data_IF_893442037666
#
_entry.id   IF_893442037666
#
_cell.length_a   1.000
_cell.length_b   1.000
_cell.length_c   1.000
_cell.angle_alpha   90.00
_cell.angle_beta   90.00
_cell.angle_gamma   90.00
#
_symmetry.space_group_name_H-M   'P 1'
#
loop_
_entity.id
_entity.type
_entity.pdbx_description
1 polymer ?
#
# COMPACT_ATOMS: atom_id res chain seq x y z
N UNK A 1 12.53 19.36 24.87
CA UNK A 1 11.67 20.64 23.93
C UNK A 1 11.81 19.62 22.96
N UNK A 2 10.96 18.98 22.00
CA UNK A 2 10.80 18.50 21.36
C UNK A 2 10.56 19.25 20.28
N UNK A 3 10.79 19.44 19.14
CA UNK A 3 10.89 20.56 17.93
C UNK A 3 10.54 19.87 16.75
N UNK A 4 8.85 19.71 16.64
CA UNK A 4 8.38 20.14 15.11
C UNK A 4 9.05 20.72 14.47
N UNK A 5 9.69 20.69 13.59
CA UNK A 5 10.48 21.76 12.47
C UNK A 5 9.42 21.92 11.18
N UNK A 6 9.03 23.29 10.87
CA UNK A 6 8.15 23.50 9.80
C UNK A 6 9.12 23.20 8.41
N UNK A 7 8.10 21.92 7.55
CA UNK A 7 8.50 21.85 6.45
C UNK A 7 8.91 20.30 6.52
N UNK A 8 8.55 19.50 7.45
CA UNK A 8 8.76 18.09 7.60
C UNK A 8 7.87 17.39 7.00
N UNK A 9 7.62 17.58 5.56
CA UNK A 9 6.64 17.41 4.50
C UNK A 9 6.92 16.88 3.27
N UNK A 10 5.92 16.37 2.45
CA UNK A 10 6.58 16.15 1.42
C UNK A 10 6.33 17.44 0.17
N UNK A 11 6.17 18.25 0.97
CA UNK A 11 5.75 19.63 0.14
C UNK A 11 4.65 19.00 -1.18
N UNK A 12 3.90 18.66 -0.61
CA UNK A 12 2.74 18.11 -2.15
C UNK A 12 2.21 19.21 -2.57
N UNK A 13 1.80 20.54 -1.53
CA UNK A 13 1.00 21.71 -2.36
C UNK A 13 1.75 22.03 -3.50
N UNK A 14 2.98 21.74 -3.64
CA UNK A 14 3.65 22.20 -4.52
C UNK A 14 3.88 21.14 -6.04
N UNK A 15 3.05 20.56 -5.71
CA UNK A 15 3.87 19.11 -6.29
C UNK A 15 2.17 19.21 -7.21
N UNK A 16 0.96 19.64 -6.24
CA UNK A 16 -0.58 19.77 -6.78
C UNK A 16 -0.63 20.61 -7.66
N UNK A 17 0.50 21.68 -7.74
CA UNK A 17 0.18 23.00 -9.20
C UNK A 17 0.63 22.38 -10.56
N UNK A 18 1.33 20.31 -10.40
CA UNK A 18 1.84 20.17 -11.73
C UNK A 18 0.21 19.16 -11.78
N UNK A 19 0.32 18.32 -10.94
CA UNK A 19 -0.70 17.37 -11.56
C UNK A 19 -1.03 16.77 -9.52
N UNK A 20 -2.50 16.58 -9.64
CA UNK A 20 -2.79 15.76 -8.12
C UNK A 20 -3.68 14.55 -8.12
N UNK A 21 -3.66 14.01 -9.20
CA UNK A 21 -4.00 12.69 -9.85
C UNK A 21 -4.05 12.41 -11.49
N UNK A 22 -4.42 11.00 -11.86
CA UNK A 22 -4.55 11.16 -13.18
C UNK A 22 -5.50 9.88 -13.08
N UNK A 23 -6.85 9.65 -13.40
CA UNK A 23 -7.68 7.96 -13.17
C UNK A 23 -7.18 7.33 -14.00
N UNK A 24 -6.64 7.54 -15.17
CA UNK A 24 -5.92 6.27 -16.01
C UNK A 24 -5.06 5.73 -15.36
N UNK A 25 -5.01 6.37 -14.04
CA UNK A 25 -3.51 5.50 -13.42
C UNK A 25 -3.82 4.26 -12.09
N UNK A 26 -3.77 3.39 -12.07
CA UNK A 26 -4.18 2.36 -11.07
C UNK A 26 -3.30 2.00 -9.97
N UNK A 27 -3.14 2.15 -8.67
CA UNK A 27 -2.43 1.39 -7.83
C UNK A 27 -2.87 0.92 -7.02
N UNK A 28 -2.72 -0.14 -7.18
CA UNK A 28 -2.51 -1.69 -6.55
C UNK A 28 -2.25 -1.22 -4.41
N UNK A 29 -2.87 -1.57 -3.94
CA UNK A 29 -3.00 -1.56 -2.88
C UNK A 29 -2.53 -3.39 -1.77
N UNK A 30 -1.50 -3.40 -2.08
CA UNK A 30 -1.54 -4.74 -1.15
C UNK A 30 -0.80 -5.04 -0.17
N UNK A 31 -2.11 -5.28 0.75
CA UNK A 31 -2.10 -5.01 1.87
C UNK A 31 -3.40 -6.01 2.78
N UNK A 32 -3.87 -5.42 3.97
CA UNK A 32 -5.04 -5.46 4.41
C UNK A 32 -6.14 -4.72 3.72
N UNK A 33 -7.72 -5.83 3.42
CA UNK A 33 -8.18 -5.19 2.60
C UNK A 33 -8.72 -3.41 2.51
N UNK A 34 -9.24 -2.64 1.75
CA UNK A 34 -9.28 -1.83 1.52
C UNK A 34 -11.00 -1.35 1.94
N UNK A 35 -11.71 -0.40 3.18
CA UNK A 35 -12.95 0.26 3.51
C UNK A 35 -13.36 0.72 1.94
N UNK A 36 -13.88 -0.10 1.07
CA UNK A 36 -14.19 0.64 -0.13
C UNK A 36 -15.39 1.11 -0.08
N UNK A 37 -16.19 1.08 0.57
CA UNK A 37 -17.49 2.19 0.78
C UNK A 37 -16.99 3.21 1.66
N UNK A 38 -15.76 3.90 2.41
CA UNK A 38 -15.39 4.62 2.93
C UNK A 38 -15.77 5.85 2.05
N UNK A 39 -16.53 7.08 2.76
CA UNK A 39 -17.22 8.22 1.82
C UNK A 39 -15.55 9.07 1.51
N UNK A 40 -14.52 8.65 1.75
CA UNK A 40 -13.20 9.11 1.16
C UNK A 40 -12.57 8.73 0.24
N UNK A 41 -12.96 7.32 0.28
CA UNK A 41 -12.14 6.49 -1.20
C UNK A 41 -13.06 6.29 -2.02
N UNK A 42 -14.40 6.02 -1.73
CA UNK A 42 -15.60 5.44 -2.75
C UNK A 42 -15.23 5.46 -4.58
N UNK A 43 -14.81 7.34 -4.35
CA UNK A 43 -14.90 7.59 -5.73
C UNK A 43 -13.87 6.92 -6.30
N UNK A 44 -12.47 7.65 -5.73
CA UNK A 44 -11.29 6.68 -6.10
C UNK A 44 -10.89 5.25 -6.11
N UNK A 45 -12.16 4.22 -5.90
CA UNK A 45 -11.83 3.08 -6.32
C UNK A 45 -11.53 2.50 -7.60
N UNK A 46 -10.99 1.59 -8.00
CA UNK A 46 -10.93 1.02 -9.22
C UNK A 46 -11.95 0.51 -9.18
N UNK A 47 -12.65 0.08 -10.83
CA UNK A 47 -13.59 -0.93 -10.40
C UNK A 47 -13.68 -1.97 -11.92
N UNK A 48 -13.50 -3.27 -11.62
CA UNK A 48 -13.98 -4.30 -12.43
C UNK A 48 -15.33 -4.23 -13.21
N UNK A 49 -15.52 -3.24 -14.32
CA UNK A 49 -17.25 -2.86 -14.69
C UNK A 49 -17.71 -4.29 -15.49
N UNK A 50 -16.86 -5.25 -15.78
CA UNK A 50 -17.32 -6.62 -15.98
C UNK A 50 -18.03 -7.21 -15.24
N UNK A 51 -17.83 -7.78 -13.89
CA UNK A 51 -17.71 -8.06 -12.61
C UNK A 51 -18.89 -7.13 -11.99
N UNK A 52 -18.80 -5.53 -12.22
CA UNK A 52 -19.98 -4.92 -11.67
C UNK A 52 -21.23 -5.69 -12.07
N UNK A 53 -21.08 -5.40 -13.13
CA UNK A 53 -22.37 -5.56 -14.07
C UNK A 53 -22.49 -6.58 -13.96
N UNK A 54 -22.32 -8.01 -13.89
CA UNK A 54 -22.01 -8.88 -14.53
C UNK A 54 -23.17 -10.18 -13.65
N UNK A 55 -22.80 -11.14 -13.32
CA UNK A 55 -24.25 -12.14 -12.64
C UNK A 55 -23.22 -12.65 -11.24
N UNK A 56 -23.63 -12.05 -10.08
CA UNK A 56 -22.69 -12.57 -9.01
C UNK A 56 -22.93 -13.89 -8.99
N UNK A 57 -21.73 -14.67 -8.52
CA UNK A 57 -20.55 -15.97 -8.24
C UNK A 57 -20.70 -16.15 -9.32
N UNK A 58 -20.46 -15.47 -10.70
CA UNK A 58 -19.92 -15.48 -11.85
C UNK A 58 -18.13 -15.05 -12.24
N UNK A 59 -17.41 -15.64 -12.79
CA UNK A 59 -16.56 -14.64 -13.37
C UNK A 59 -16.57 -14.36 -15.15
N UNK A 60 -17.29 -13.13 -14.85
CA UNK A 60 -17.68 -12.61 -16.05
C UNK A 60 -16.74 -11.82 -16.81
N UNK A 61 -15.71 -11.94 -16.95
CA UNK A 61 -14.42 -11.12 -17.88
C UNK A 61 -13.03 -12.37 -18.11
N UNK A 62 -13.70 -13.80 -17.39
CA UNK A 62 -12.63 -14.70 -17.56
C UNK A 62 -11.47 -14.76 -17.08
N UNK A 63 -10.97 -13.95 -15.66
CA UNK A 63 -9.42 -13.72 -15.01
C UNK A 63 -9.08 -14.59 -14.29
N UNK A 64 -10.37 -15.52 -13.85
CA UNK A 64 -9.70 -16.55 -12.79
C UNK A 64 -11.04 -15.93 -11.43
N UNK A 65 -11.29 -14.82 -11.24
CA UNK A 65 -11.57 -14.13 -9.98
C UNK A 65 -13.06 -13.94 -10.50
N UNK A 66 -14.60 -14.25 -9.47
CA UNK A 66 -15.88 -14.12 -9.60
C UNK A 66 -15.80 -13.48 -8.99
N UNK A 67 -16.81 -11.41 -9.43
CA UNK A 67 -17.11 -10.62 -7.95
C UNK A 67 -16.01 -9.83 -7.73
N UNK A 68 -14.94 -10.04 -8.43
CA UNK A 68 -13.78 -9.04 -7.57
C UNK A 68 -13.81 -7.94 -8.63
N UNK A 69 -15.30 -6.76 -8.04
CA UNK A 69 -15.42 -5.51 -8.44
C UNK A 69 -14.87 -4.47 -8.05
N UNK A 70 -14.05 -4.52 -6.82
CA UNK A 70 -12.99 -3.57 -6.08
C UNK A 70 -11.68 -4.48 -5.96
N UNK A 71 -11.12 -5.18 -6.55
CA UNK A 71 -10.25 -6.15 -6.25
C UNK A 71 -10.49 -7.52 -5.61
N UNK A 72 -9.76 -8.44 -5.13
CA UNK A 72 -10.01 -9.39 -4.12
C UNK A 72 -9.27 -9.51 -3.04
N UNK A 73 -9.32 -10.34 -2.02
CA UNK A 73 -9.13 -11.04 -1.09
C UNK A 73 -8.36 -12.34 -1.23
N UNK A 74 -7.27 -12.75 -1.44
CA UNK A 74 -6.21 -13.85 -2.06
C UNK A 74 -5.57 -14.20 -0.68
N UNK A 75 -6.14 -14.09 0.18
CA UNK A 75 -5.60 -14.54 1.81
C UNK A 75 -6.63 -15.86 2.02
N UNK A 76 -8.36 -15.23 1.60
CA UNK A 76 -8.63 -16.19 1.90
C UNK A 76 -9.67 -16.73 0.46
N UNK A 77 -9.16 -16.27 -0.69
CA UNK A 77 -9.75 -16.97 -2.15
C UNK A 77 -11.29 -16.49 -2.31
N UNK A 78 -11.68 -15.25 -2.05
CA UNK A 78 -12.79 -14.96 -2.39
C UNK A 78 -12.99 -13.08 -2.71
N UNK A 79 -14.31 -12.76 -3.11
CA UNK A 79 -14.10 -11.06 -3.58
C UNK A 79 -14.66 -11.10 -2.13
N UNK A 80 -14.66 -11.16 -1.44
CA UNK A 80 -15.26 -10.89 -0.03
C UNK A 80 -13.73 -10.08 0.52
N UNK A 81 -13.78 -8.67 0.39
CA UNK A 81 -12.83 -7.79 0.80
C UNK A 81 -12.97 -7.48 2.72
N UNK A 82 -12.14 -7.83 3.91
CA UNK A 82 -12.10 -7.33 4.91
C UNK A 82 -11.55 -6.20 5.31
N UNK A 83 -11.79 -5.48 6.15
CA UNK A 83 -11.00 -4.24 6.65
C UNK A 83 -10.56 -4.19 8.46
N UNK A 84 -11.47 -4.95 8.87
CA UNK A 84 -12.01 -5.20 10.72
C UNK A 84 -12.38 -6.43 11.00
N UNK A 85 -11.77 -7.50 10.56
CA UNK A 85 -11.89 -8.68 11.08
C UNK A 85 -11.19 -9.22 12.35
N UNK A 86 -11.72 -9.11 13.39
CA UNK A 86 -11.35 -9.47 14.79
C UNK A 86 -11.02 -11.16 14.71
N UNK A 87 -9.00 -11.23 15.27
CA UNK A 87 -8.60 -12.43 15.58
C UNK A 87 -7.50 -12.32 16.63
N UNK A 88 -7.39 -13.45 17.29
CA UNK A 88 -6.20 -13.18 18.52
C UNK A 88 -5.52 -14.39 18.07
N UNK A 89 -4.42 -14.19 18.42
CA UNK A 89 -2.96 -15.68 18.68
C UNK A 89 -3.82 -16.45 20.30
N UNK A 90 -2.74 -17.19 20.39
CA UNK A 90 -2.31 -18.36 21.51
C UNK A 90 -2.45 -17.51 22.45
N UNK A 91 -1.76 -16.33 22.92
CA UNK A 91 -1.79 -15.53 23.71
C UNK A 91 -2.56 -14.81 24.39
N UNK A 92 -3.72 -14.51 23.39
CA UNK A 92 -4.73 -13.78 23.39
C UNK A 92 -4.45 -12.05 22.62
N UNK A 93 -2.57 -12.09 22.07
CA UNK A 93 -2.67 -10.89 21.45
C UNK A 93 -3.92 -10.79 20.01
N UNK A 94 -3.62 -9.56 19.72
CA UNK A 94 -4.85 -8.98 18.35
C UNK A 94 -3.66 -8.96 17.50
N UNK A 95 -3.79 -9.79 16.19
CA UNK A 95 -3.44 -10.32 15.10
C UNK A 95 -4.53 -10.16 14.11
N UNK A 96 -5.78 -9.05 14.76
CA UNK A 96 -6.76 -9.04 13.33
C UNK A 96 -6.51 -7.96 12.50
N UNK A 97 -7.43 -7.81 12.05
CA UNK A 97 -7.25 -6.45 10.42
C UNK A 97 -7.55 -5.15 11.69
N UNK A 98 -6.48 -4.33 11.29
CA UNK A 98 -6.58 -2.91 12.10
C UNK A 98 -7.10 -1.83 10.91
N UNK A 99 -7.63 -2.01 10.16
CA UNK A 99 -7.89 -1.35 9.07
C UNK A 99 -6.52 -0.75 8.06
N UNK A 100 -5.85 -1.09 8.49
CA UNK A 100 -3.92 -0.47 7.54
C UNK A 100 -4.36 -0.33 5.85
N UNK A 101 -4.67 -1.20 5.39
CA UNK A 101 -5.60 -0.95 3.74
C UNK A 101 -5.98 0.16 3.46
N UNK A 102 -7.15 0.50 4.67
CA UNK A 102 -7.53 1.59 4.33
C UNK A 102 -6.79 2.81 4.76
N UNK A 103 -6.41 2.38 5.19
CA UNK A 103 -5.03 3.79 6.01
C UNK A 103 -3.95 3.96 5.24
N UNK A 104 -3.56 3.12 4.20
CA UNK A 104 -2.61 3.18 3.21
C UNK A 104 -3.10 3.98 1.90
N UNK A 105 -4.60 3.37 1.91
CA UNK A 105 -5.33 3.63 0.38
C UNK A 105 -5.53 4.89 0.43
N UNK A 106 -6.15 5.23 2.27
CA UNK A 106 -6.34 6.97 2.35
C UNK A 106 -5.13 8.19 2.17
N UNK A 107 -4.11 7.51 2.49
CA UNK A 107 -2.97 8.33 2.08
C UNK A 107 -2.49 8.50 0.58
N UNK A 108 -2.68 7.36 -0.06
CA UNK A 108 -2.12 7.73 -1.64
C UNK A 108 -3.60 8.35 -2.13
N UNK A 109 -4.68 8.09 -1.70
CA UNK A 109 -5.84 8.44 -2.75
C UNK A 109 -6.74 9.19 -2.07
N UNK A 110 -7.38 9.38 -1.20
CA UNK A 110 -8.55 10.15 -0.32
C UNK A 110 -8.70 10.92 -1.09
N UNK A 111 -9.84 11.32 -1.71
CA UNK A 111 -10.82 12.47 -2.46
C UNK A 111 -10.16 13.65 -1.96
N UNK A 112 -9.09 14.54 -2.65
CA UNK A 112 -9.25 15.73 -2.52
C UNK A 112 -10.30 16.66 -2.28
N UNK A 113 -10.72 17.75 -1.41
CA UNK A 113 -12.02 18.79 -2.07
C UNK A 113 -13.31 18.46 -1.84
N UNK A 114 -13.52 17.23 -1.44
CA UNK A 114 -14.87 16.38 -0.45
C UNK A 114 -15.96 17.17 -0.12
N UNK A 115 -14.76 17.93 1.18
CA UNK A 115 -15.18 17.94 2.75
C UNK A 115 -15.47 16.67 3.45
N UNK A 116 -14.99 16.26 3.31
CA UNK A 116 -14.89 15.32 3.93
C UNK A 116 -12.94 14.45 4.55
N UNK A 117 -12.76 13.75 5.89
CA UNK A 117 -11.53 12.56 5.98
C UNK A 117 -10.44 14.36 6.03
N UNK A 118 -9.59 13.61 4.69
CA UNK A 118 -8.40 13.90 4.62
C UNK A 118 -8.14 14.17 2.76
N UNK A 119 -6.98 14.87 2.83
CA UNK A 119 -6.55 14.74 1.10
C UNK A 119 -5.16 13.72 0.78
N UNK A 120 -5.57 13.14 0.00
CA UNK A 120 -4.73 11.95 -0.45
C UNK A 120 -3.61 12.58 -1.60
N UNK A 121 -2.51 11.54 -1.54
CA UNK A 121 -0.99 12.88 -2.45
C UNK A 121 -1.96 12.58 -3.65
N UNK A 122 -2.28 11.83 -4.01
CA UNK A 122 -3.05 11.71 -5.61
C UNK A 122 -4.49 11.30 -5.15
N UNK A 123 -5.36 12.04 -4.37
CA UNK A 123 -6.76 11.80 -4.95
C UNK A 123 -7.79 12.69 -5.58
N UNK A 124 -6.88 13.55 -6.17
CA UNK A 124 -7.30 14.37 -7.38
C UNK A 124 -7.38 16.14 -7.03
N UNK A 125 -8.23 16.06 -7.57
CA UNK A 125 -9.28 17.90 -7.39
C UNK A 125 -10.42 17.86 -6.55
N UNK A 126 -11.05 16.70 -6.26
CA UNK A 126 -12.21 16.76 -6.28
C UNK A 126 -13.51 16.54 -7.52
N UNK A 127 -12.84 16.56 -8.59
CA UNK A 127 -13.57 16.07 -9.72
C UNK A 127 -13.78 14.67 -10.62
N UNK A 128 -13.23 13.89 -9.43
CA UNK A 128 -12.95 12.28 -10.04
C UNK A 128 -12.23 12.57 -10.94
N UNK A 129 -11.00 12.91 -11.01
CA UNK A 129 -9.62 12.91 -11.72
C UNK A 129 -8.27 12.48 -10.41
N UNK A 130 -8.53 11.62 -9.51
CA UNK A 130 -7.76 10.97 -8.55
C UNK A 130 -7.17 9.42 -9.03
N UNK A 131 -6.07 9.20 -8.96
CA UNK A 131 -5.75 7.54 -9.12
C UNK A 131 -6.22 6.74 -8.65
N UNK A 132 -7.02 5.52 -9.20
CA UNK A 132 -7.44 4.53 -9.06
C UNK A 132 -6.93 3.65 -8.07
N UNK A 133 -7.51 2.92 -6.76
CA UNK A 133 -7.12 2.33 -6.27
C UNK A 133 -8.02 0.96 -5.97
N UNK A 134 -6.98 0.35 -6.08
CA UNK A 134 -7.03 -1.59 -6.21
C UNK A 134 -7.03 -2.45 -4.78
N UNK A 135 -7.64 -3.08 -4.75
CA UNK A 135 -7.49 -3.72 -3.37
C UNK A 135 -6.91 -4.79 -3.57
N UNK A 136 -5.84 -4.97 -3.49
CA UNK A 136 -5.41 -6.99 -3.52
C UNK A 136 -5.08 -7.35 -2.44
N UNK A 137 -5.89 -7.68 -1.37
CA UNK A 137 -5.88 -7.99 -0.26
C UNK A 137 -4.95 -9.48 0.07
N UNK A 138 -4.17 -9.56 0.81
CA UNK A 138 -3.09 -10.47 1.15
C UNK A 138 -3.15 -11.00 2.50
N UNK A 139 -3.70 -9.89 3.38
CA UNK A 139 -3.84 -10.01 4.70
C UNK A 139 -5.37 -10.11 5.19
N UNK A 140 -5.60 -11.14 6.07
CA UNK A 140 -7.35 -11.11 6.57
C UNK A 140 -7.33 -11.64 7.73
N UNK A 141 -7.50 -10.92 8.69
CA UNK A 141 -7.26 -11.45 9.73
C UNK A 141 -6.17 -11.94 10.60
N UNK A 142 -5.77 -13.22 10.89
CA UNK A 142 -4.37 -13.84 11.04
C UNK A 142 -4.25 -14.48 10.23
N UNK A 143 -4.98 -14.62 8.80
CA UNK A 143 -4.52 -15.64 7.58
C UNK A 143 -3.79 -14.88 6.78
N UNK A 144 -3.06 -15.31 6.25
CA UNK A 144 -2.49 -14.71 4.40
C UNK A 144 -0.83 -14.48 5.05
N UNK A 145 -0.09 -13.71 4.39
CA UNK A 145 1.07 -12.97 4.02
C UNK A 145 1.92 -13.77 3.26
N UNK A 146 1.70 -15.55 2.60
CA UNK A 146 2.67 -16.28 2.13
C UNK A 146 3.05 -15.65 0.76
N UNK A 147 4.74 -16.21 0.55
CA UNK A 147 5.02 -15.85 -0.88
C UNK A 147 3.79 -15.82 -1.66
N UNK A 148 3.48 -17.43 -2.06
CA UNK A 148 2.06 -17.49 -2.90
C UNK A 148 1.49 -16.59 -2.73
N UNK A 149 0.46 -15.86 -1.98
CA UNK A 149 -0.46 -15.20 -1.98
C UNK A 149 -0.28 -13.97 -2.11
N UNK A 150 0.94 -13.28 -1.83
CA UNK A 150 1.50 -12.02 -2.53
C UNK A 150 1.81 -12.33 -4.17
N UNK A 151 2.34 -13.11 -4.74
CA UNK A 151 2.88 -13.69 -5.69
C UNK A 151 1.13 -13.62 -6.48
N UNK A 152 0.80 -14.03 -6.44
CA UNK A 152 -1.18 -14.29 -7.05
C UNK A 152 -1.49 -12.70 -7.05
N UNK A 153 -1.29 -12.11 -5.82
CA UNK A 153 -2.01 -10.76 -5.61
C UNK A 153 -1.33 -9.87 -6.76
N UNK A 154 0.17 -9.63 -7.04
CA UNK A 154 0.65 -8.87 -7.92
C UNK A 154 0.46 -8.93 -8.85
N UNK A 155 0.31 -10.76 -9.60
CA UNK A 155 -0.29 -11.06 -10.94
C UNK A 155 -1.06 -10.33 -11.22
N UNK A 156 -2.23 -11.02 -10.34
CA UNK A 156 -3.43 -10.31 -10.45
C UNK A 156 -3.58 -8.59 -10.88
N UNK A 157 -2.87 -7.68 -9.95
CA UNK A 157 -2.66 -6.80 -10.19
C UNK A 157 -2.03 -5.88 -11.95
N UNK A 158 -1.23 -6.79 -11.98
CA UNK A 158 -0.72 -6.81 -13.54
C UNK A 158 -1.77 -7.21 -14.30
N UNK A 159 -2.49 -7.60 -14.39
CA UNK A 159 -3.45 -8.64 -15.51
C UNK A 159 -4.70 -7.42 -15.33
N UNK A 160 -4.97 -6.56 -14.35
CA UNK A 160 -6.33 -5.88 -14.33
C UNK A 160 -5.48 -4.38 -14.26
N UNK A 161 -4.53 -4.17 -14.90
CA UNK A 161 -4.06 -2.64 -15.16
C UNK A 161 -3.36 -1.91 -14.45
N UNK A 162 -2.87 -2.08 -12.82
CA UNK A 162 -1.91 -1.42 -12.15
C UNK A 162 -1.13 -0.94 -12.98
N UNK A 163 -0.43 -0.05 -12.48
CA UNK A 163 0.62 0.69 -12.82
C UNK A 163 1.60 0.58 -11.83
N UNK A 164 1.18 0.64 -10.36
CA UNK A 164 1.90 1.39 -9.06
C UNK A 164 1.50 -0.11 -7.73
N UNK A 165 2.33 -0.83 -7.75
CA UNK A 165 2.37 -1.16 -6.69
C UNK A 165 2.86 -0.59 -5.07
N UNK A 166 1.81 -0.77 -4.29
CA UNK A 166 2.24 0.36 -2.75
C UNK A 166 2.14 -1.18 -2.04
N UNK A 167 3.62 -1.43 -0.95
CA UNK A 167 3.17 -2.67 -0.63
C UNK A 167 3.94 -2.02 0.71
N UNK A 168 2.90 -2.34 1.81
CA UNK A 168 3.14 -1.66 3.11
C UNK A 168 3.82 -3.05 4.27
N UNK A 169 4.28 -3.70 3.56
CA UNK A 169 4.90 -4.71 4.19
C UNK A 169 6.29 -5.32 4.10
N UNK A 170 6.96 -6.22 4.85
CA UNK A 170 7.97 -7.18 4.10
C UNK A 170 8.66 -8.24 5.69
N UNK A 171 9.64 -8.77 5.19
CA UNK A 171 10.35 -9.64 6.01
C UNK A 171 10.97 -8.95 7.07
N UNK A 172 10.86 -9.38 8.62
CA UNK A 172 12.38 -9.05 9.50
C UNK A 172 13.25 -8.35 8.45
N UNK A 173 14.25 -7.38 8.75
CA UNK A 173 15.02 -6.57 8.69
C UNK A 173 16.00 -7.85 9.31
N UNK A 174 17.44 -8.57 8.32
CA UNK A 174 18.17 -9.03 8.98
C UNK A 174 17.57 -10.84 8.88
N UNK A 175 16.06 -11.26 8.41
CA UNK A 175 15.52 -12.39 7.84
C UNK A 175 16.31 -12.99 6.62
N UNK A 176 16.32 -11.63 5.76
CA UNK A 176 17.11 -12.01 3.98
C UNK A 176 17.98 -11.19 4.56
N UNK A 177 19.34 -11.05 3.42
CA UNK A 177 20.47 -10.05 3.90
C UNK A 177 21.14 -10.03 2.86
N UNK A 178 20.67 -10.56 1.68
CA UNK A 178 21.31 -10.42 0.23
C UNK A 178 20.16 -10.87 -1.09
N UNK A 179 20.41 -10.27 -2.34
CA UNK A 179 19.49 -10.27 -3.12
C UNK A 179 19.27 -12.12 -3.85
N UNK A 180 20.44 -12.47 -4.16
CA UNK A 180 20.37 -13.80 -4.42
C UNK A 180 20.01 -14.87 -2.66
N UNK A 181 19.68 -14.59 -1.70
CA UNK A 181 19.08 -15.19 -0.86
C UNK A 181 17.61 -14.77 -1.03
N UNK A 182 17.24 -13.59 -1.31
CA UNK A 182 15.35 -13.86 -1.47
C UNK A 182 15.03 -13.75 -3.11
N UNK A 183 15.81 -13.61 -4.01
CA UNK A 183 15.34 -14.19 -5.36
C UNK A 183 15.67 -16.35 -5.16
N UNK A 184 16.31 -16.62 -4.89
CA UNK A 184 16.17 -18.11 -4.44
C UNK A 184 14.88 -18.80 -3.47
N UNK A 185 14.45 -17.90 -2.31
CA UNK A 185 13.79 -18.49 -0.70
C UNK A 185 12.57 -18.05 -1.56
N UNK A 186 12.50 -16.62 -1.94
CA UNK A 186 10.91 -15.97 -1.93
C UNK A 186 10.60 -16.18 -3.92
N UNK A 187 11.32 -17.12 -4.66
CA UNK A 187 11.74 -17.45 -6.03
C UNK A 187 10.23 -16.64 -6.64
N UNK A 188 8.72 -17.45 -6.06
CA UNK A 188 7.43 -17.09 -6.51
C UNK A 188 7.36 -15.48 -6.78
N UNK A 189 7.14 -14.76 -5.35
CA UNK A 189 7.16 -13.55 -5.26
C UNK A 189 7.41 -12.56 -6.34
N UNK A 190 9.16 -13.11 -6.24
CA UNK A 190 10.26 -12.24 -7.07
C UNK A 190 9.59 -12.21 -8.82
N UNK A 191 9.04 -13.50 -9.22
CA UNK A 191 8.65 -13.48 -10.16
C UNK A 191 7.53 -13.10 -10.47
N UNK A 192 6.69 -12.88 -9.15
CA UNK A 192 5.33 -11.83 -10.05
C UNK A 192 5.51 -10.33 -9.99
N UNK A 193 6.62 -9.93 -9.08
CA UNK A 193 7.35 -8.87 -8.88
C UNK A 193 7.71 -8.63 -10.61
N UNK A 194 8.87 -9.44 -11.03
CA UNK A 194 9.43 -9.07 -11.80
C UNK A 194 8.33 -8.89 -13.59
N UNK A 195 7.31 -9.84 -13.04
CA UNK A 195 6.54 -9.69 -14.37
C UNK A 195 5.37 -8.35 -13.95
N UNK A 196 5.40 -7.84 -12.89
CA UNK A 196 4.40 -7.05 -12.76
C UNK A 196 5.16 -5.68 -13.49
N UNK A 197 6.82 -5.43 -13.19
CA UNK A 197 7.79 -4.43 -13.67
C UNK A 197 7.67 -4.46 -15.24
N UNK A 198 7.41 -5.50 -15.76
CA UNK A 198 7.97 -5.57 -16.94
C UNK A 198 6.31 -5.70 -17.74
N UNK A 199 5.30 -5.12 -17.16
CA UNK A 199 3.79 -5.38 -17.56
C UNK A 199 3.69 -3.98 -17.52
N UNK A 200 3.37 -2.91 -18.96
CA UNK A 200 2.80 -1.74 -19.42
C UNK A 200 2.13 -1.47 -19.40
N UNK A 201 1.23 -0.81 -18.67
CA UNK A 201 -0.37 -1.06 -17.89
C UNK A 201 -1.03 0.63 -18.62
N UNK A 202 -0.13 1.19 -18.65
CA UNK A 202 -0.06 3.02 -18.81
C UNK A 202 0.80 3.61 -20.13
N UNK A 203 0.56 4.50 -20.68
CA UNK A 203 1.49 5.26 -21.85
C UNK A 203 2.68 6.46 -21.30
N UNK A 204 2.18 6.35 -19.54
CA UNK A 204 3.72 7.09 -19.53
C UNK A 204 4.63 6.57 -18.56
N UNK A 205 4.70 5.21 -17.95
CA UNK A 205 5.36 4.21 -17.37
C UNK A 205 5.59 3.22 -18.62
N UNK A 206 7.27 3.08 -18.96
CA UNK A 206 7.80 1.71 -19.65
C UNK A 206 7.90 0.54 -18.65
N UNK A 207 6.41 0.49 -17.82
CA UNK A 207 6.53 -0.48 -16.94
C UNK A 207 5.93 -0.68 -15.46
N UNK A 208 6.09 -1.44 -15.03
CA UNK A 208 5.35 -1.51 -13.34
C UNK A 208 6.24 -0.77 -12.59
N UNK A 209 6.16 0.38 -11.42
CA UNK A 209 6.68 0.86 -10.37
C UNK A 209 6.08 -0.18 -9.06
N UNK A 210 7.18 -0.78 -8.44
CA UNK A 210 7.15 -0.95 -7.05
C UNK A 210 7.72 -0.59 -5.74
N UNK A 211 6.66 -0.43 -4.99
CA UNK A 211 7.06 0.71 -3.57
C UNK A 211 7.01 -0.14 -2.41
N UNK A 212 8.00 -0.50 -1.93
CA UNK A 212 7.88 -0.66 -0.39
C UNK A 212 8.12 -0.19 0.93
N UNK A 213 7.75 -0.51 1.70
CA UNK A 213 8.52 -0.34 3.40
C UNK A 213 9.46 -0.60 3.63
N UNK A 214 10.26 0.00 4.26
CA UNK A 214 11.82 -0.21 4.56
C UNK A 214 11.60 -1.36 5.79
N UNK A 215 10.70 -1.13 6.73
CA UNK A 215 10.22 -2.09 7.53
C UNK A 215 10.36 -1.19 9.14
N UNK A 216 9.32 -1.81 9.98
CA UNK A 216 9.61 -0.90 11.58
C UNK A 216 10.85 -1.41 12.47
N UNK A 217 11.91 -2.26 12.07
CA UNK A 217 12.35 -2.66 13.29
C UNK A 217 14.21 -1.72 13.82
N UNK A 218 14.22 -0.86 13.61
CA UNK A 218 15.16 0.39 13.69
C UNK A 218 16.73 -0.24 13.27
N UNK A 219 16.73 -1.29 12.28
CA UNK A 219 17.86 -1.76 11.93
C UNK A 219 18.52 -1.15 10.89
N UNK A 220 19.75 -1.31 10.77
CA UNK A 220 20.62 -0.51 9.47
C UNK A 220 20.57 -1.07 8.21
N UNK A 221 19.53 -1.72 8.09
CA UNK A 221 18.88 -2.24 6.21
C UNK A 221 17.57 -2.35 6.24
N UNK A 222 17.27 -2.22 4.78
CA UNK A 222 16.13 -2.25 4.83
C UNK A 222 15.64 -3.79 4.83
N UNK A 223 14.52 -4.01 5.11
CA UNK A 223 13.56 -5.59 4.82
C UNK A 223 13.45 -5.86 3.60
N UNK A 224 13.71 -7.32 2.82
CA UNK A 224 13.13 -8.09 1.74
C UNK A 224 11.52 -7.78 1.68
N UNK A 225 10.84 -7.72 0.59
CA UNK A 225 11.72 -7.31 -0.78
C UNK A 225 12.04 -5.76 -0.84
N UNK A 226 11.74 -5.10 -0.13
CA UNK A 226 11.72 -3.72 -0.63
C UNK A 226 13.31 -3.69 -0.35
N UNK A 227 14.10 -4.01 0.06
CA UNK A 227 15.66 -3.87 0.06
C UNK A 227 16.38 -4.63 -1.18
N UNK A 228 15.65 -4.77 -2.24
CA UNK A 228 15.92 -5.72 -3.35
C UNK A 228 15.92 -4.55 -4.58
N UNK A 229 17.57 -4.76 -5.06
CA UNK A 229 18.10 -3.54 -5.83
C UNK A 229 17.34 -2.85 -6.51
N UNK A 230 16.24 -3.68 -7.34
CA UNK A 230 15.62 -2.93 -8.34
C UNK A 230 14.31 -2.59 -8.14
N UNK A 231 14.07 -2.32 -6.88
CA UNK A 231 12.20 -2.27 -5.99
C UNK A 231 13.33 -0.86 -5.59
N UNK A 232 12.08 -0.06 -4.74
CA UNK A 232 11.97 1.21 -4.28
C UNK A 232 11.72 0.81 -3.05
N UNK A 233 12.27 1.16 -1.61
CA UNK A 233 12.42 0.87 -0.30
C UNK A 233 12.00 2.13 0.17
N UNK A 234 11.36 2.63 1.09
CA UNK A 234 10.80 4.08 1.81
C UNK A 234 11.07 4.23 3.00
N UNK A 235 11.93 4.33 3.82
CA UNK A 235 12.11 4.62 5.02
C UNK A 235 11.30 5.93 5.85
N UNK A 236 11.16 5.81 7.35
CA UNK A 236 10.58 6.98 7.82
C UNK A 236 11.32 8.02 8.06
N UNK A 237 10.97 9.24 8.26
CA UNK A 237 11.10 10.43 9.19
C UNK A 237 10.44 10.86 9.69
N UNK A 238 10.43 11.65 11.27
CA UNK A 238 9.63 12.32 11.97
C UNK A 238 9.61 13.87 11.63
N UNK A 239 8.65 14.42 12.43
CA UNK A 239 8.41 15.62 12.37
C UNK A 239 9.60 16.89 12.92
N UNK A 240 10.72 16.27 13.46
CA UNK A 240 11.97 17.00 13.62
C UNK A 240 13.13 16.70 12.64
N UNK A 241 12.70 16.13 11.15
CA UNK A 241 13.76 15.57 10.59
C UNK A 241 14.20 14.13 10.51
N UNK A 242 14.31 13.76 11.91
CA UNK A 242 14.94 12.91 12.08
C UNK A 242 14.68 11.06 11.93
N UNK A 243 15.20 10.22 11.51
CA UNK A 243 15.08 8.96 11.68
C UNK A 243 13.74 8.67 12.40
N UNK A 244 12.46 8.11 12.21
CA UNK A 244 11.79 7.84 13.10
C UNK A 244 12.35 6.78 13.60
N UNK A 245 11.93 6.47 15.29
CA UNK A 245 12.31 5.82 15.80
C UNK A 245 12.21 4.24 15.86
N UNK A 246 11.61 3.84 15.22
CA UNK A 246 11.13 2.47 14.53
C UNK A 246 11.89 2.54 13.11
N UNK A 247 11.90 3.36 12.66
CA UNK A 247 12.55 2.86 10.79
C UNK A 247 13.56 2.04 10.65
N UNK A 248 13.56 1.67 9.39
CA UNK A 248 14.71 0.85 9.50
C UNK A 248 15.71 1.63 8.29
N UNK A 249 16.97 2.02 7.89
CA UNK A 249 17.61 2.96 7.98
C UNK A 249 18.87 2.12 7.09
N UNK A 250 19.76 2.85 5.87
CA UNK A 250 20.75 2.29 5.43
C UNK A 250 20.54 1.75 4.48
N UNK A 251 21.61 0.74 4.14
CA UNK A 251 21.53 -0.25 2.90
C UNK A 251 20.10 -0.73 2.37
N UNK A 252 19.62 -0.69 1.31
CA UNK A 252 18.43 -1.10 0.47
C UNK A 252 17.53 -0.29 0.93
N UNK A 253 17.76 0.91 1.34
CA UNK A 253 16.58 2.35 1.19
C UNK A 253 16.88 3.40 0.21
N UNK A 254 15.57 3.76 -0.10
CA UNK A 254 16.06 4.94 -1.61
C UNK A 254 15.56 5.92 -1.23
N UNK A 255 14.64 6.27 -0.39
CA UNK A 255 13.90 7.51 -0.14
C UNK A 255 13.37 7.32 1.30
N UNK A 256 13.03 8.68 2.12
CA UNK A 256 12.69 8.70 2.90
C UNK A 256 11.56 9.49 2.84
N UNK A 257 10.34 9.45 3.76
CA UNK A 257 8.71 10.14 4.10
C UNK A 257 8.45 10.45 5.04
N UNK A 258 7.93 10.85 5.37
CA UNK A 258 6.99 11.23 6.89
C UNK A 258 6.39 10.13 7.18
N UNK A 259 6.73 9.50 8.32
CA UNK A 259 6.09 8.50 8.86
C UNK A 259 5.57 8.44 10.14
N UNK A 260 6.04 9.71 10.76
CA UNK A 260 5.26 10.29 12.22
C UNK A 260 6.09 9.61 13.38
N UNK A 261 6.17 10.22 14.26
CA UNK A 261 6.72 9.36 15.76
C UNK A 261 5.95 9.65 16.81
N UNK A 262 5.83 8.03 17.26
CA UNK A 262 4.89 8.19 18.81
C UNK A 262 5.59 9.38 19.97
N UNK A 263 6.85 9.34 20.06
CA UNK A 263 7.70 10.01 20.92
C UNK A 263 7.91 11.66 21.09
N UNK A 264 7.78 12.04 20.01
CA UNK A 264 7.92 13.39 19.75
C UNK A 264 6.55 14.15 19.58
N UNK A 265 5.81 14.34 19.98
CA UNK A 265 4.25 14.55 20.53
C UNK A 265 4.29 15.32 21.76
N UNK A 266 4.26 16.52 21.60
CA UNK A 266 4.90 17.48 23.05
C UNK A 266 3.87 17.39 24.05
N UNK A 267 2.91 16.64 24.19
CA UNK A 267 1.38 16.21 24.69
C UNK A 267 1.14 14.83 24.38
N UNK A 268 1.74 14.10 24.23
CA UNK A 268 1.24 12.51 23.87
C UNK A 268 0.36 12.09 23.72
N UNK A 269 -0.20 13.42 22.43
CA UNK A 269 -1.19 13.22 21.03
C UNK A 269 -1.04 12.81 20.26
N UNK A 270 -1.13 12.07 18.93
CA UNK A 270 -1.47 11.71 17.85
C UNK A 270 -0.89 12.95 17.13
N UNK A 271 -0.43 13.55 17.38
CA UNK A 271 -0.45 14.93 16.44
C UNK A 271 0.68 14.89 15.18
N UNK A 272 1.94 13.76 16.13
CA UNK A 272 2.86 13.70 15.60
C UNK A 272 3.01 12.53 14.63
N UNK A 273 1.70 11.89 14.21
CA UNK A 273 1.25 11.10 13.24
C UNK A 273 1.10 11.24 12.34
N UNK A 274 0.85 10.21 10.96
CA UNK A 274 0.11 10.30 9.60
C UNK A 274 -1.47 10.63 9.50
N UNK A 275 -2.13 11.13 9.28
CA UNK A 275 -3.44 11.03 9.24
C UNK A 275 -4.16 10.35 8.31
N UNK A 276 -5.35 9.30 7.79
CA UNK A 276 -5.37 9.16 7.04
C UNK A 276 -6.96 8.39 6.50
N UNK A 277 -7.13 7.85 5.81
CA UNK A 277 -8.91 7.09 6.53
C UNK A 277 -9.10 6.10 7.54
N UNK A 278 -9.60 5.84 7.94
CA UNK A 278 -10.29 3.96 8.76
C UNK A 278 -11.42 4.22 9.16
#
# INVERSE_FOLDING_TARGET
AETTRAGADINVEEAWKLAAGDPSLTVAIVDQGIKYSHPDLAANMWINKAEQSGATGRDDDGNGYADDVYGYNFALGTSLLTWDVEAYDDKGENIGDSGHGTHVAGTVAAVSNNGVGVSGIAGGTGRNDGVKLMSCQIFSGGEGGSAAVSAEAIKYAADNGASILQCSWGYPAGAVTTDNAYASGARIEKQAIDYFIATKNNAVLDGGLVIFAAGNDAKAMSGYPGAYRDYISVTAFSPDYLPAYYTNYGPGCNVAAPGGDAYISPSGSSAAQVLSTL
#
